data_IF_045525581442
#
_entry.id   IF_045525581442
#
_cell.length_a   1.000
_cell.length_b   1.000
_cell.length_c   1.000
_cell.angle_alpha   90.00
_cell.angle_beta   90.00
_cell.angle_gamma   90.00
#
_symmetry.space_group_name_H-M   'P 1'
#
loop_
_entity.id
_entity.type
_entity.pdbx_description
1 polymer ?
#
# COMPACT_ATOMS: atom_id res chain seq x y z
N UNK A 1 -17.19 21.59 -44.77
CA UNK A 1 -16.78 20.69 -43.71
C UNK A 1 -15.76 20.84 -42.21
N UNK A 2 -15.99 21.75 -41.06
CA UNK A 2 -14.91 22.20 -40.16
C UNK A 2 -15.67 21.61 -38.89
N UNK A 3 -15.31 20.36 -38.15
CA UNK A 3 -15.73 19.56 -36.88
C UNK A 3 -15.19 18.46 -37.01
N UNK A 4 -13.73 17.63 -37.29
CA UNK A 4 -13.94 16.11 -36.59
C UNK A 4 -12.26 16.32 -35.88
N UNK A 5 -11.59 17.62 -36.48
CA UNK A 5 -10.25 16.94 -36.26
C UNK A 5 -9.43 17.20 -34.96
N UNK A 6 -10.24 18.18 -34.49
CA UNK A 6 -9.98 19.06 -32.31
C UNK A 6 -10.14 17.87 -32.07
N UNK A 7 -11.11 16.79 -32.02
CA UNK A 7 -11.28 16.21 -30.51
C UNK A 7 -10.41 14.65 -30.73
N UNK A 8 -10.05 14.39 -32.23
CA UNK A 8 -9.00 13.19 -31.79
C UNK A 8 -7.45 13.22 -31.32
N UNK A 9 -7.10 14.48 -31.97
CA UNK A 9 -5.77 15.31 -31.60
C UNK A 9 -5.76 15.09 -29.99
N UNK A 10 -6.42 15.83 -29.29
CA UNK A 10 -6.59 16.28 -27.75
C UNK A 10 -6.89 14.72 -26.97
N UNK A 11 -7.50 13.72 -27.24
CA UNK A 11 -7.16 12.65 -26.75
C UNK A 11 -6.15 11.82 -27.03
N UNK A 12 -5.56 12.20 -27.93
CA UNK A 12 -4.22 11.43 -28.39
C UNK A 12 -3.04 11.77 -27.80
N UNK A 13 -3.12 13.66 -27.27
CA UNK A 13 -1.95 14.04 -26.76
C UNK A 13 -2.19 13.97 -25.08
N UNK A 14 -3.51 14.23 -24.75
CA UNK A 14 -3.82 13.51 -23.53
C UNK A 14 -2.97 11.95 -23.03
N UNK A 15 -3.29 11.00 -23.94
CA UNK A 15 -3.45 9.64 -23.91
C UNK A 15 -1.39 9.67 -23.85
N UNK A 16 -1.01 10.17 -24.64
CA UNK A 16 1.14 10.20 -24.42
C UNK A 16 1.39 10.87 -22.99
N UNK A 17 0.45 11.91 -22.65
CA UNK A 17 1.12 12.44 -21.78
C UNK A 17 0.90 11.73 -20.62
N UNK A 18 -0.75 10.79 -20.48
CA UNK A 18 -0.71 10.04 -19.23
C UNK A 18 0.10 8.73 -19.37
N UNK A 19 0.48 8.29 -20.41
CA UNK A 19 1.78 7.45 -20.77
C UNK A 19 2.91 7.76 -20.26
N UNK A 20 3.46 8.83 -20.55
CA UNK A 20 4.96 9.97 -20.09
C UNK A 20 4.81 9.80 -18.60
N UNK A 21 3.27 10.17 -17.86
CA UNK A 21 3.11 10.12 -16.03
C UNK A 21 3.45 8.68 -15.77
N UNK A 22 3.09 8.07 -16.64
CA UNK A 22 3.00 6.14 -15.98
C UNK A 22 4.14 5.64 -16.11
N UNK A 23 4.77 6.23 -17.35
CA UNK A 23 6.63 5.78 -17.15
C UNK A 23 7.28 6.43 -16.47
N UNK A 24 6.96 7.43 -15.80
CA UNK A 24 7.71 8.24 -14.51
C UNK A 24 7.75 7.66 -13.37
N UNK A 25 5.76 7.32 -12.77
CA UNK A 25 5.94 6.81 -11.65
C UNK A 25 6.78 5.42 -11.16
N UNK A 26 6.22 4.76 -12.27
CA UNK A 26 7.22 3.03 -12.18
C UNK A 26 8.46 3.17 -12.17
N UNK A 27 8.96 3.89 -12.34
CA UNK A 27 10.25 4.47 -12.17
C UNK A 27 10.43 5.14 -11.14
N UNK A 28 9.69 5.73 -10.32
CA UNK A 28 9.85 6.35 -9.27
C UNK A 28 9.73 5.61 -7.81
N UNK A 29 8.72 4.60 -8.25
CA UNK A 29 8.49 3.38 -7.44
C UNK A 29 10.11 2.44 -7.18
N UNK A 30 10.35 1.77 -8.70
CA UNK A 30 11.51 1.10 -8.27
C UNK A 30 12.16 1.56 -7.83
N UNK A 31 12.84 2.87 -8.16
CA UNK A 31 14.00 3.83 -7.26
C UNK A 31 14.26 3.91 -5.76
N UNK A 32 12.58 4.61 -5.27
CA UNK A 32 12.25 4.15 -3.66
C UNK A 32 12.67 2.63 -3.36
N UNK A 33 12.00 1.59 -3.90
CA UNK A 33 12.64 0.57 -3.28
C UNK A 33 13.63 0.10 -3.01
N UNK A 34 14.58 0.59 -4.05
CA UNK A 34 15.84 0.12 -4.29
C UNK A 34 16.66 1.21 -3.19
N UNK A 35 16.30 2.22 -3.23
CA UNK A 35 17.08 2.94 -2.12
C UNK A 35 17.11 2.61 -0.52
N UNK A 36 15.66 1.90 -0.79
CA UNK A 36 14.61 1.47 0.75
C UNK A 36 15.22 -0.11 1.28
N UNK A 37 15.36 -0.74 0.00
CA UNK A 37 16.22 -2.19 -0.29
C UNK A 37 17.51 -1.99 0.54
N UNK A 38 18.63 -1.10 0.29
CA UNK A 38 19.91 -0.33 0.23
C UNK A 38 20.18 0.00 1.74
N UNK A 39 18.99 1.21 2.24
CA UNK A 39 18.77 1.45 3.78
C UNK A 39 18.44 0.26 4.86
N UNK A 40 18.41 -0.23 4.46
CA UNK A 40 18.18 -1.57 5.78
C UNK A 40 19.29 -2.38 5.42
N UNK A 41 19.75 -2.77 4.25
CA UNK A 41 20.77 -3.62 4.62
C UNK A 41 21.78 -4.35 6.20
N UNK A 42 22.51 -3.07 6.02
CA UNK A 42 23.64 -3.14 7.17
C UNK A 42 22.73 -3.04 8.39
N UNK A 43 21.10 -2.93 8.83
CA UNK A 43 20.32 -2.81 9.91
C UNK A 43 19.92 -4.43 9.85
N UNK A 44 20.17 -5.40 9.27
CA UNK A 44 19.40 -6.57 8.94
C UNK A 44 20.48 -7.61 9.41
N UNK A 45 21.78 -6.97 8.96
CA UNK A 45 23.24 -7.67 9.45
C UNK A 45 23.11 -7.50 11.17
N UNK A 46 22.93 -6.52 11.58
CA UNK A 46 23.00 -6.27 13.00
C UNK A 46 21.71 -6.92 13.54
N UNK A 47 20.61 -6.95 12.81
CA UNK A 47 19.42 -7.44 13.36
C UNK A 47 19.83 -9.26 13.62
N UNK A 48 20.10 -9.78 13.03
CA UNK A 48 20.71 -11.21 12.87
C UNK A 48 21.84 -11.47 14.14
N UNK A 49 22.48 -10.77 13.97
CA UNK A 49 23.91 -10.92 15.15
C UNK A 49 23.21 -10.68 16.51
N UNK A 50 22.62 -9.96 16.56
CA UNK A 50 21.64 -9.65 18.07
C UNK A 50 20.48 -10.55 18.36
N UNK A 51 19.75 -11.22 17.43
CA UNK A 51 18.67 -12.15 17.54
C UNK A 51 19.06 -13.84 18.15
N UNK A 52 20.35 -13.85 18.45
CA UNK A 52 20.49 -15.10 19.31
C UNK A 52 20.90 -16.34 18.01
N UNK A 53 21.13 -15.96 16.85
CA UNK A 53 21.73 -16.88 16.01
C UNK A 53 23.30 -16.61 16.55
N UNK A 54 24.34 -17.60 16.44
CA UNK A 54 25.28 -17.98 16.51
C UNK A 54 26.39 -17.34 15.15
N UNK A 55 27.36 -17.05 15.48
CA UNK A 55 28.25 -16.43 14.27
C UNK A 55 28.20 -17.20 13.09
N UNK A 56 28.35 -18.52 13.03
CA UNK A 56 28.36 -19.39 11.63
C UNK A 56 27.41 -19.52 10.96
N UNK A 57 25.79 -18.97 11.95
CA UNK A 57 24.78 -18.95 11.32
C UNK A 57 24.93 -17.97 10.20
N UNK A 58 25.11 -16.84 11.11
CA UNK A 58 24.86 -15.36 10.56
C UNK A 58 25.93 -15.44 9.26
N UNK A 59 26.99 -16.25 9.27
CA UNK A 59 27.79 -15.69 7.67
C UNK A 59 27.01 -16.59 7.28
N UNK A 60 26.41 -18.23 7.66
CA UNK A 60 25.90 -18.89 6.27
C UNK A 60 24.52 -18.06 6.10
N UNK A 61 24.01 -17.30 6.52
CA UNK A 61 22.76 -16.65 6.21
C UNK A 61 23.27 -15.27 5.18
N UNK A 62 24.11 -14.53 5.52
CA UNK A 62 24.99 -13.61 4.78
C UNK A 62 25.41 -13.90 3.22
N UNK A 63 26.18 -15.15 3.30
CA UNK A 63 27.06 -15.49 2.07
C UNK A 63 25.82 -16.53 0.94
N UNK A 64 24.74 -16.76 1.84
CA UNK A 64 23.85 -17.71 1.08
C UNK A 64 23.11 -16.47 -0.35
N UNK A 65 23.09 -17.13 -1.49
CA UNK A 65 22.10 -16.60 -2.69
C UNK A 65 20.34 -16.40 -1.48
N UNK A 66 19.95 -17.04 -1.05
CA UNK A 66 18.61 -17.08 -0.29
C UNK A 66 18.65 -15.57 0.38
N UNK A 67 19.65 -14.55 0.75
CA UNK A 67 19.53 -13.67 1.83
C UNK A 67 18.83 -12.80 1.20
N UNK A 68 18.51 -12.89 0.02
CA UNK A 68 17.32 -11.22 -0.41
C UNK A 68 16.41 -12.04 0.05
N UNK A 69 16.20 -13.22 -0.11
CA UNK A 69 14.54 -13.61 0.19
C UNK A 69 14.70 -13.56 2.16
N UNK A 70 15.48 -13.29 2.86
CA UNK A 70 15.39 -12.90 4.14
C UNK A 70 15.32 -11.70 4.75
N UNK A 71 16.40 -10.92 3.95
CA UNK A 71 15.85 -9.56 3.65
C UNK A 71 14.28 -9.23 3.63
N UNK A 72 13.97 -9.32 2.62
CA UNK A 72 12.47 -9.56 1.65
C UNK A 72 11.63 -9.77 2.97
N UNK A 73 11.60 -11.28 3.95
CA UNK A 73 11.04 -11.69 4.70
C UNK A 73 10.94 -10.68 5.94
N UNK A 74 12.19 -9.96 6.58
CA UNK A 74 12.16 -9.34 7.74
C UNK A 74 11.08 -8.08 7.29
N UNK A 75 11.77 -7.24 6.42
CA UNK A 75 10.68 -5.64 5.79
C UNK A 75 9.73 -5.76 5.87
N UNK A 76 8.90 -7.29 5.70
CA UNK A 76 7.58 -7.24 5.18
C UNK A 76 7.07 -7.61 6.86
N UNK A 77 7.77 -8.20 7.75
CA UNK A 77 7.26 -8.92 8.96
C UNK A 77 7.00 -6.87 9.77
N UNK A 78 8.08 -6.00 9.67
CA UNK A 78 7.77 -5.11 10.37
C UNK A 78 7.46 -4.42 9.82
N UNK A 79 6.96 -4.44 8.47
CA UNK A 79 5.49 -3.59 8.07
C UNK A 79 4.16 -3.60 8.07
N UNK A 80 4.52 -5.55 8.76
CA UNK A 80 3.38 -6.09 9.25
C UNK A 80 2.79 -5.67 10.54
N UNK A 81 4.26 -5.01 11.65
CA UNK A 81 3.83 -5.08 12.93
C UNK A 81 4.12 -6.34 13.87
N UNK A 82 5.15 -7.24 12.48
CA UNK A 82 5.41 -7.96 13.74
C UNK A 82 6.90 -7.31 14.34
N UNK A 83 7.32 -7.99 15.77
CA UNK A 83 8.60 -7.80 16.10
C UNK A 83 9.46 -8.87 15.53
N UNK A 84 10.38 -8.64 14.66
CA UNK A 84 11.20 -9.37 13.69
C UNK A 84 12.38 -9.75 14.35
N UNK A 85 12.90 -9.19 15.48
CA UNK A 85 13.77 -9.71 15.74
C UNK A 85 13.76 -10.81 17.02
N UNK A 86 12.37 -11.39 17.67
CA UNK A 86 11.58 -12.07 18.48
C UNK A 86 11.36 -13.17 17.33
N UNK A 87 11.39 -13.20 16.32
CA UNK A 87 10.60 -14.22 15.37
C UNK A 87 12.26 -14.75 14.87
N UNK A 88 13.10 -14.08 14.64
CA UNK A 88 14.66 -14.54 14.20
C UNK A 88 14.97 -15.39 15.29
N UNK A 89 14.97 -14.91 16.79
CA UNK A 89 15.26 -15.76 17.77
C UNK A 89 14.11 -16.89 18.10
N UNK A 90 13.39 -17.00 17.81
CA UNK A 90 12.54 -17.82 17.76
C UNK A 90 13.27 -19.13 17.06
N UNK A 91 13.27 -18.73 16.00
CA UNK A 91 13.72 -19.66 14.61
C UNK A 91 15.37 -19.97 14.95
N UNK A 92 16.18 -19.20 15.56
CA UNK A 92 17.49 -19.52 15.96
C UNK A 92 17.95 -21.31 16.48
N UNK A 93 17.18 -21.89 16.69
CA UNK A 93 17.43 -23.52 17.54
C UNK A 93 17.18 -23.79 16.63
N UNK A 94 15.60 -23.57 15.54
CA UNK A 94 16.00 -24.83 14.49
C UNK A 94 17.01 -24.78 13.45
N UNK A 95 17.79 -23.73 13.36
CA UNK A 95 18.84 -23.90 12.24
C UNK A 95 20.50 -24.35 12.93
N UNK A 96 20.53 -25.15 13.75
CA UNK A 96 21.00 -25.52 14.59
C UNK A 96 21.30 -26.73 13.40
N UNK A 97 22.85 -27.11 12.80
CA UNK A 97 23.11 -27.99 11.57
C UNK A 97 22.48 -27.94 10.74
N UNK A 98 21.24 -26.75 10.33
CA UNK A 98 20.33 -26.75 9.03
C UNK A 98 21.55 -26.85 7.85
N UNK A 99 21.48 -27.79 6.66
CA UNK A 99 21.72 -27.48 5.28
C UNK A 99 21.54 -26.00 4.56
N UNK A 100 20.50 -25.25 5.12
CA UNK A 100 20.17 -24.53 3.95
C UNK A 100 19.29 -23.66 5.17
N UNK A 101 20.68 -22.85 6.21
CA UNK A 101 20.34 -21.63 7.40
C UNK A 101 18.96 -20.87 6.53
N UNK A 102 20.00 -20.19 5.73
CA UNK A 102 18.76 -18.64 5.10
C UNK A 102 17.30 -19.12 4.06
N UNK A 103 17.76 -20.13 3.92
CA UNK A 103 16.28 -20.82 3.03
C UNK A 103 15.27 -21.13 4.61
N UNK A 104 16.13 -21.90 5.37
CA UNK A 104 14.78 -22.09 6.63
C UNK A 104 14.38 -21.38 7.37
N UNK A 105 15.04 -20.43 7.84
CA UNK A 105 14.88 -18.73 8.19
C UNK A 105 14.13 -18.15 7.51
N UNK A 106 14.21 -18.07 6.14
CA UNK A 106 13.27 -16.97 5.01
C UNK A 106 11.62 -18.09 5.40
N UNK A 107 11.47 -19.37 5.45
CA UNK A 107 10.57 -20.01 5.63
C UNK A 107 9.82 -19.55 6.61
N UNK A 108 10.58 -19.72 7.61
CA UNK A 108 10.07 -19.21 9.01
C UNK A 108 9.20 -18.12 9.07
N UNK A 109 9.97 -17.08 8.25
CA UNK A 109 9.47 -15.56 9.10
C UNK A 109 8.31 -15.89 7.90
N UNK A 110 8.28 -15.81 6.85
CA UNK A 110 7.00 -15.74 6.13
C UNK A 110 5.98 -16.29 6.27
N UNK A 111 6.25 -17.45 6.92
CA UNK A 111 5.12 -18.16 7.69
C UNK A 111 4.31 -17.33 8.79
N UNK A 112 4.84 -16.40 9.47
CA UNK A 112 4.42 -15.58 10.50
C UNK A 112 4.14 -13.83 9.81
N UNK A 113 4.58 -13.49 8.69
CA UNK A 113 5.13 -12.23 8.43
C UNK A 113 3.87 -12.40 7.00
N UNK A 114 3.25 -13.53 6.64
CA UNK A 114 2.31 -13.71 5.70
C UNK A 114 0.83 -12.65 5.72
N UNK A 115 0.15 -12.88 7.14
CA UNK A 115 -0.72 -12.08 7.76
C UNK A 115 -0.13 -10.67 8.23
N UNK A 116 -0.76 -9.64 8.56
CA UNK A 116 -1.15 -8.58 9.68
C UNK A 116 -1.09 -9.26 10.97
N UNK A 117 -0.31 -8.92 12.00
CA UNK A 117 -0.34 -9.34 13.54
C UNK A 117 -1.60 -9.35 13.72
N UNK A 118 -2.13 -10.53 14.12
CA UNK A 118 -3.66 -10.24 14.57
C UNK A 118 -3.84 -10.15 16.22
N UNK A 119 -5.05 -9.16 16.22
CA UNK A 119 -5.53 -8.55 17.95
C UNK A 119 -4.47 -7.60 17.92
N UNK A 120 -2.65 -6.56 17.04
CA UNK A 120 -2.37 -6.02 17.33
C UNK A 120 -3.50 -4.87 17.60
N UNK A 121 -4.03 -3.88 18.69
CA UNK A 121 -4.59 -2.71 18.93
C UNK A 121 -3.07 -1.19 18.32
N UNK A 122 -2.48 -1.91 17.54
CA UNK A 122 -1.36 -1.03 17.38
C UNK A 122 -1.27 -0.20 15.72
N UNK A 123 -0.96 1.06 15.68
CA UNK A 123 -1.74 2.11 14.74
C UNK A 123 -1.03 1.62 13.16
N UNK A 124 -1.90 0.85 12.56
CA UNK A 124 -1.20 0.51 11.35
C UNK A 124 0.00 1.83 10.85
N UNK A 125 0.94 0.78 10.57
CA UNK A 125 2.42 1.23 9.84
C UNK A 125 1.98 2.24 8.76
N UNK A 126 2.65 3.50 8.83
CA UNK A 126 2.94 4.29 7.48
C UNK A 126 3.12 3.78 6.39
N UNK A 127 2.69 4.24 5.56
CA UNK A 127 2.98 3.70 4.18
C UNK A 127 2.78 4.57 3.04
N UNK A 128 3.86 4.84 2.02
CA UNK A 128 4.16 5.87 0.71
C UNK A 128 2.72 5.59 0.16
N UNK A 129 1.62 6.37 0.56
CA UNK A 129 0.39 7.05 -0.35
C UNK A 129 -0.38 4.94 0.22
N UNK A 130 -0.41 4.70 1.35
CA UNK A 130 -1.26 3.77 1.62
C UNK A 130 -0.97 2.22 1.11
N UNK A 131 0.18 2.02 0.30
CA UNK A 131 0.88 0.89 -0.21
C UNK A 131 2.47 0.33 0.01
N UNK A 132 3.01 1.34 -0.07
CA UNK A 132 4.42 0.93 -0.44
C UNK A 132 5.18 1.15 0.82
N UNK A 133 5.62 0.20 1.34
CA UNK A 133 6.45 0.37 2.81
C UNK A 133 7.59 0.87 3.09
N UNK A 134 7.32 1.72 4.13
CA UNK A 134 8.19 2.71 5.03
C UNK A 134 9.25 2.08 5.49
N UNK A 135 10.87 2.21 5.16
CA UNK A 135 11.86 1.35 5.77
C UNK A 135 11.83 2.07 7.13
N UNK A 136 11.65 1.43 8.59
CA UNK A 136 11.93 2.00 9.90
C UNK A 136 13.39 1.69 10.20
N UNK A 137 14.04 1.86 11.69
CA UNK A 137 14.75 1.74 12.07
C UNK A 137 15.94 2.65 11.87
N UNK A 138 17.56 2.34 12.01
CA UNK A 138 18.50 3.10 12.05
C UNK A 138 19.36 3.32 10.44
N UNK A 139 18.68 4.59 9.73
CA UNK A 139 19.00 5.25 8.59
C UNK A 139 19.85 6.55 8.67
N UNK A 140 21.02 6.38 7.78
CA UNK A 140 21.28 7.25 7.36
C UNK A 140 20.70 8.78 7.28
N UNK A 141 21.31 9.77 7.19
CA UNK A 141 20.52 10.62 7.05
C UNK A 141 20.34 11.00 5.62
N UNK A 142 21.15 10.97 4.53
CA UNK A 142 21.31 11.45 3.36
C UNK A 142 20.00 10.20 2.99
N UNK A 143 20.25 9.02 3.15
CA UNK A 143 19.01 7.80 2.67
C UNK A 143 17.79 8.23 2.76
N UNK A 144 17.14 8.77 4.33
CA UNK A 144 16.02 9.27 5.09
C UNK A 144 15.69 10.70 4.05
N UNK A 145 16.99 11.60 3.95
CA UNK A 145 16.27 12.56 2.68
C UNK A 145 15.96 12.29 1.46
N UNK A 146 16.53 10.94 0.93
CA UNK A 146 16.14 10.85 -0.52
C UNK A 146 15.27 9.71 -0.47
N UNK A 147 14.61 9.03 0.71
CA UNK A 147 13.80 8.40 0.75
C UNK A 147 12.18 9.41 0.83
N UNK A 148 12.56 10.33 1.61
CA UNK A 148 11.60 11.38 1.83
C UNK A 148 10.95 11.84 0.58
N UNK A 149 12.10 12.62 -0.04
CA UNK A 149 11.97 13.59 -1.51
C UNK A 149 10.88 12.17 -2.33
N UNK A 150 11.32 11.35 -2.51
CA UNK A 150 10.94 10.50 -3.38
C UNK A 150 9.17 9.57 -2.91
N UNK A 151 8.90 9.70 -1.57
CA UNK A 151 7.84 9.96 -0.96
C UNK A 151 6.92 10.87 -1.34
N UNK A 152 7.76 12.12 -1.17
CA UNK A 152 6.47 12.77 -1.68
C UNK A 152 6.45 13.11 -3.39
N UNK A 153 7.25 12.87 -3.96
CA UNK A 153 6.60 12.98 -5.69
C UNK A 153 5.68 11.90 -6.10
N UNK A 154 5.87 10.37 -5.29
CA UNK A 154 5.04 9.70 -5.58
C UNK A 154 4.12 9.45 -4.73
N UNK A 155 3.73 10.25 -3.44
CA UNK A 155 2.62 10.46 -3.05
C UNK A 155 1.78 11.24 -3.85
N UNK A 156 2.54 12.58 -4.43
CA UNK A 156 1.90 13.73 -4.83
C UNK A 156 1.04 13.07 -6.25
N UNK A 157 2.08 12.53 -6.74
CA UNK A 157 2.00 11.96 -8.48
C UNK A 157 0.52 11.15 -8.48
N UNK A 158 0.74 10.05 -7.40
CA UNK A 158 -0.31 9.27 -7.58
C UNK A 158 -1.93 9.97 -6.96
N UNK A 159 -1.63 10.74 -6.21
CA UNK A 159 -2.67 11.52 -5.79
C UNK A 159 -3.21 12.48 -6.92
N UNK A 160 -3.17 13.06 -7.46
CA UNK A 160 -3.02 13.67 -8.91
C UNK A 160 -3.48 12.75 -9.83
N UNK A 161 -3.40 11.89 -9.99
CA UNK A 161 -3.38 10.90 -11.44
C UNK A 161 -4.94 9.86 -10.92
N UNK A 162 -5.26 9.96 -9.46
CA UNK A 162 -5.94 9.58 -8.98
C UNK A 162 -7.45 10.45 -9.08
N UNK A 163 -7.12 11.71 -8.91
CA UNK A 163 -7.86 12.95 -8.92
C UNK A 163 -8.43 13.07 -10.56
N UNK A 164 -7.32 13.06 -11.35
CA UNK A 164 -7.63 12.92 -12.98
C UNK A 164 -8.56 12.03 -13.25
N UNK A 165 -8.16 10.41 -12.65
CA UNK A 165 -9.36 9.42 -12.90
C UNK A 165 -10.74 9.39 -12.52
N UNK A 166 -10.96 10.66 -11.31
CA UNK A 166 -11.91 10.27 -11.12
C UNK A 166 -13.19 11.39 -11.57
N UNK A 167 -11.99 12.43 -12.21
CA UNK A 167 -12.84 13.40 -13.06
C UNK A 167 -13.21 12.94 -13.96
N UNK A 168 -12.04 12.21 -15.22
CA UNK A 168 -12.42 11.25 -16.33
C UNK A 168 -13.41 10.46 -15.95
N UNK A 169 -13.89 9.72 -14.99
CA UNK A 169 -14.96 9.12 -14.52
C UNK A 169 -14.47 7.47 -14.52
N UNK A 170 -12.96 6.81 -15.09
CA UNK A 170 -12.72 5.85 -15.25
C UNK A 170 -13.49 4.71 -14.66
N UNK A 171 -13.62 3.87 -15.74
CA UNK A 171 -14.85 2.16 -15.38
C UNK A 171 -14.33 1.74 -13.80
N UNK A 172 -12.92 1.92 -13.26
CA UNK A 172 -13.05 1.79 -11.87
C UNK A 172 -13.83 1.72 -10.84
N UNK A 173 -13.93 3.56 -10.82
CA UNK A 173 -13.95 4.62 -10.20
C UNK A 173 -15.32 4.84 -9.25
N UNK A 174 -16.76 3.94 -10.38
CA UNK A 174 -17.95 4.12 -9.56
C UNK A 174 -17.92 3.37 -8.56
N UNK A 175 -17.11 1.96 -8.52
CA UNK A 175 -16.74 0.57 -8.05
C UNK A 175 -16.42 1.49 -6.19
N UNK A 176 -15.37 2.33 -6.18
CA UNK A 176 -15.44 3.37 -4.78
C UNK A 176 -16.59 3.79 -3.86
N UNK A 177 -17.37 3.98 -4.39
CA UNK A 177 -19.22 4.58 -4.06
C UNK A 177 -18.97 6.43 -4.37
N UNK A 178 -20.38 6.96 -3.34
CA UNK A 178 -20.24 8.24 -3.93
C UNK A 178 -18.93 8.89 -2.63
N UNK A 179 -18.55 9.86 -2.83
CA UNK A 179 -17.75 10.75 -2.20
C UNK A 179 -18.19 11.38 -0.93
N UNK A 180 -17.60 10.80 0.27
CA UNK A 180 -18.72 11.86 1.09
C UNK A 180 -19.08 13.17 1.01
N UNK A 181 -19.99 13.79 1.50
CA UNK A 181 -20.02 15.51 1.97
C UNK A 181 -18.83 16.29 2.71
N UNK A 182 -18.49 15.45 4.20
CA UNK A 182 -17.91 15.85 5.14
C UNK A 182 -16.25 15.73 4.62
N UNK A 183 -15.37 16.93 4.80
CA UNK A 183 -14.67 17.08 4.38
C UNK A 183 -13.43 16.57 4.29
N UNK A 184 -13.15 15.72 5.99
CA UNK A 184 -12.19 15.16 6.68
C UNK A 184 -12.71 13.68 6.10
N UNK A 185 -14.22 13.18 5.96
CA UNK A 185 -14.54 11.60 5.45
C UNK A 185 -14.13 11.52 3.82
N UNK A 186 -14.08 12.86 3.25
CA UNK A 186 -13.75 12.74 1.67
C UNK A 186 -12.26 13.04 1.39
N UNK A 187 -11.36 13.42 2.23
CA UNK A 187 -10.35 13.09 1.94
C UNK A 187 -9.32 11.88 2.45
N UNK A 188 -10.04 11.51 3.66
CA UNK A 188 -10.01 9.88 4.02
C UNK A 188 -10.45 8.85 2.83
N UNK A 189 -11.30 9.29 1.95
CA UNK A 189 -11.90 8.26 1.24
C UNK A 189 -11.15 8.47 0.02
N UNK A 190 -10.50 10.32 -0.51
CA UNK A 190 -9.57 10.38 -1.63
C UNK A 190 -7.83 9.63 -1.33
N UNK A 191 -7.45 8.99 -0.16
CA UNK A 191 -6.39 8.45 0.14
C UNK A 191 -6.92 7.03 0.02
N UNK A 192 -7.93 6.34 0.39
CA UNK A 192 -8.43 4.96 0.57
C UNK A 192 -8.08 4.45 -1.37
N UNK A 193 -9.11 5.86 -2.32
CA UNK A 193 -9.17 5.93 -3.24
C UNK A 193 -7.11 5.83 -4.13
N UNK A 194 -6.46 6.34 -3.58
CA UNK A 194 -4.94 6.94 -4.09
C UNK A 194 -4.68 5.61 -4.02
N UNK A 195 -4.38 4.82 -2.69
CA UNK A 195 -3.62 3.75 -2.57
C UNK A 195 -3.92 2.26 -3.23
N UNK A 196 -5.58 2.71 -3.92
CA UNK A 196 -6.04 1.76 -5.33
C UNK A 196 -5.43 2.26 -6.76
N UNK A 197 -4.87 3.43 -7.00
CA UNK A 197 -4.58 3.87 -7.75
C UNK A 197 -2.88 3.64 -8.14
N UNK A 198 -2.57 3.56 -6.89
CA UNK A 198 -1.17 3.16 -6.73
C UNK A 198 -0.49 1.53 -7.37
N UNK A 199 -2.19 0.73 -6.21
CA UNK A 199 -1.75 -0.63 -6.37
C UNK A 199 -1.97 -1.16 -8.28
N UNK A 200 -2.91 -0.28 -9.09
CA UNK A 200 -3.41 -0.12 -9.96
C UNK A 200 -2.00 -0.06 -11.42
N UNK A 201 -1.34 0.97 -10.84
CA UNK A 201 -0.43 1.21 -11.75
C UNK A 201 0.63 0.34 -11.22
N UNK A 202 1.16 -0.02 -9.91
CA UNK A 202 2.19 -1.02 -9.63
C UNK A 202 2.36 -2.52 -10.53
N UNK A 203 0.82 -2.79 -10.58
CA UNK A 203 0.74 -4.58 -10.59
C UNK A 203 -0.17 -4.42 -11.90
N UNK A 204 -0.06 -3.01 -12.97
CA UNK A 204 -0.81 -3.27 -14.02
C UNK A 204 -2.25 -3.30 -14.57
N UNK A 205 -3.13 -3.22 -13.60
CA UNK A 205 -4.46 -3.55 -13.39
C UNK A 205 -4.94 -2.49 -14.10
N UNK A 206 -6.23 -2.69 -14.98
CA UNK A 206 -6.41 -1.96 -15.89
C UNK A 206 -7.97 -2.47 -16.01
N UNK A 207 -9.07 -1.19 -16.85
CA UNK A 207 -10.06 -1.19 -17.06
C UNK A 207 -10.22 -1.44 -15.87
N UNK A 208 -11.88 -1.82 -15.69
CA UNK A 208 -12.94 -1.49 -14.44
C UNK A 208 -12.43 -2.80 -13.09
N UNK A 209 -11.15 -3.08 -13.37
CA UNK A 209 -11.25 -3.97 -11.79
C UNK A 209 -9.99 -3.03 -10.81
N UNK A 210 -10.72 -2.92 -10.02
CA UNK A 210 -10.25 -2.65 -8.67
C UNK A 210 -8.74 -2.62 -8.26
N UNK A 211 -9.16 -4.28 -8.36
CA UNK A 211 -7.72 -5.08 -7.79
C UNK A 211 -7.74 -6.05 -9.25
N UNK A 212 -6.65 -6.45 -9.44
CA UNK A 212 -6.53 -8.54 -10.08
C UNK A 212 -7.24 -9.45 -9.21
N UNK A 213 -7.17 -10.81 -10.16
CA UNK A 213 -7.50 -11.54 -9.57
C UNK A 213 -6.84 -12.74 -8.48
N UNK A 214 -7.10 -12.66 -7.13
CA UNK A 214 -7.08 -13.05 -5.79
C UNK A 214 -5.66 -14.44 -5.99
N UNK A 215 -6.34 -15.11 -6.99
CA UNK A 215 -5.43 -16.61 -7.63
C UNK A 215 -4.73 -16.84 -8.99
N UNK A 216 -3.95 -17.34 -8.68
CA UNK A 216 -2.63 -17.04 -7.19
C UNK A 216 -1.88 -15.75 -7.07
N UNK A 217 -1.77 -15.05 -6.94
CA UNK A 217 -0.87 -14.18 -6.53
C UNK A 217 0.10 -14.99 -5.84
N UNK A 218 0.85 -15.31 -6.48
CA UNK A 218 2.16 -16.32 -5.99
C UNK A 218 3.43 -15.22 -5.21
N UNK A 219 3.42 -14.05 -5.55
CA UNK A 219 4.67 -13.34 -5.51
C UNK A 219 3.67 -12.61 -4.16
N UNK A 220 5.03 -13.10 -2.47
CA UNK A 220 4.40 -12.91 -1.24
C UNK A 220 4.60 -11.07 -1.03
N UNK A 221 5.42 -10.73 -1.66
CA UNK A 221 5.14 -8.80 -1.70
C UNK A 221 3.62 -8.64 -2.36
N UNK A 222 3.72 -8.83 -3.42
CA UNK A 222 2.17 -8.49 -4.03
C UNK A 222 0.96 -9.06 -3.14
N UNK A 223 0.68 -9.99 -2.70
CA UNK A 223 -0.28 -10.72 -2.04
C UNK A 223 -0.20 -9.58 -0.67
N UNK A 224 0.78 -9.54 -0.22
CA UNK A 224 0.43 -8.28 1.05
C UNK A 224 0.26 -6.60 0.69
N UNK A 225 0.64 -6.17 -0.78
CA UNK A 225 0.43 -4.97 -1.29
C UNK A 225 -1.42 -5.05 -1.91
N UNK A 226 -1.95 -6.47 -2.50
CA UNK A 226 -3.01 -6.41 -2.50
C UNK A 226 -3.94 -6.73 -1.62
N UNK A 227 -3.45 -6.58 0.15
CA UNK A 227 -4.65 -6.91 1.30
C UNK A 227 -4.82 -5.52 1.85
N UNK A 228 -3.81 -4.86 1.44
CA UNK A 228 -3.06 -3.37 1.56
C UNK A 228 -4.53 -2.40 0.72
N UNK A 229 -4.65 -2.83 -0.48
CA UNK A 229 -5.80 -2.19 -1.27
C UNK A 229 -6.80 -2.71 -1.04
N UNK A 230 -6.79 -3.98 -0.55
CA UNK A 230 -8.30 -4.26 -0.24
C UNK A 230 -8.77 -3.58 1.30
N UNK A 231 -8.24 -3.76 1.71
CA UNK A 231 -8.76 -2.62 2.96
C UNK A 231 -8.53 -1.55 2.58
N UNK A 232 -8.03 -0.45 1.60
CA UNK A 232 -8.49 0.58 1.50
C UNK A 232 -9.67 0.76 0.81
N UNK A 233 -10.07 -0.28 -0.44
CA UNK A 233 -11.02 -0.31 -0.95
C UNK A 233 -12.45 -0.74 -0.05
N UNK A 234 -12.08 -1.45 1.22
CA UNK A 234 -13.50 -1.86 2.36
C UNK A 234 -13.42 0.01 2.69
N UNK A 235 -12.80 0.54 3.12
CA UNK A 235 -12.67 1.95 3.52
C UNK A 235 -13.13 2.55 3.22
N UNK A 236 -13.19 2.96 1.57
CA UNK A 236 -13.76 4.32 0.98
C UNK A 236 -15.19 3.53 1.19
N UNK A 237 -15.59 2.42 0.96
CA UNK A 237 -16.93 2.24 0.66
C UNK A 237 -17.93 1.84 2.04
N UNK A 238 -17.28 2.36 3.15
CA UNK A 238 -17.84 2.32 4.45
C UNK A 238 -17.63 3.64 4.72
N UNK A 239 -17.17 4.57 4.24
CA UNK A 239 -17.10 6.42 4.47
C UNK A 239 -18.18 6.66 3.61
N UNK A 240 -18.25 6.23 1.79
CA UNK A 240 -19.17 7.11 1.37
C UNK A 240 -20.84 5.97 1.48
N UNK A 241 -20.68 4.67 2.89
CA UNK A 241 -22.07 4.49 3.41
C UNK A 241 -22.82 5.41 4.06
N UNK A 242 -21.24 5.55 5.16
CA UNK A 242 -21.58 6.27 6.72
C UNK A 242 -22.82 7.88 6.54
N UNK A 243 -21.85 8.82 5.01
CA UNK A 243 -22.68 10.22 4.65
C UNK A 243 -24.21 9.69 4.11
N UNK A 244 -24.31 8.28 3.16
CA UNK A 244 -25.57 8.50 2.78
C UNK A 244 -26.40 8.31 4.37
N UNK A 245 -26.06 7.36 5.11
CA UNK A 245 -26.85 7.23 6.36
C UNK A 245 -27.32 8.18 7.04
N UNK A 246 -26.07 9.30 7.25
CA UNK A 246 -26.21 10.59 7.87
C UNK A 246 -27.26 12.08 7.25
N UNK A 247 -27.14 11.63 5.69
CA UNK A 247 -28.01 12.70 5.11
C UNK A 247 -29.51 12.19 4.86
N UNK A 248 -29.29 10.55 5.03
CA UNK A 248 -31.22 10.35 5.40
C UNK A 248 -32.11 10.93 6.26
N UNK A 249 -31.45 10.73 7.79
CA UNK A 249 -31.68 10.63 8.98
C UNK A 249 -32.62 11.74 8.98
N UNK A 250 -31.91 13.37 8.16
CA UNK A 250 -32.39 14.53 8.56
C UNK A 250 -33.57 14.93 7.71
N UNK A 251 -34.33 14.16 7.49
CA UNK A 251 -35.33 14.33 6.54
C UNK A 251 -36.79 13.67 6.58
N UNK A 252 -36.87 13.54 8.33
CA UNK A 252 -38.26 13.00 8.78
C UNK A 252 -38.42 14.12 10.08
N UNK A 253 -38.76 15.12 10.51
CA UNK A 253 -39.85 15.77 11.24
C UNK A 253 -40.08 17.07 10.24
N UNK A 254 -41.32 17.05 10.22
CA UNK A 254 -42.85 17.43 10.78
C UNK A 254 -43.68 17.18 10.34
N UNK A 255 -44.65 16.82 10.30
CA UNK A 255 -46.55 16.88 10.17
C UNK A 255 -47.00 18.59 10.85
N UNK A 256 -47.34 19.40 9.92
CA UNK A 256 -48.01 20.93 10.36
C UNK A 256 -48.91 20.04 11.20
N UNK A 257 -49.21 20.08 12.22
CA UNK A 257 -50.56 20.46 12.75
C UNK A 257 -51.52 21.38 12.85
N UNK A 258 -52.35 21.23 11.71
CA UNK A 258 -53.47 22.32 11.35
C UNK A 258 -54.11 23.22 12.57
N UNK A 259 -53.70 24.42 12.31
CA UNK A 259 -54.29 25.82 12.98
C UNK A 259 -56.23 25.33 12.67
N UNK A 260 -56.58 24.68 14.21
CA UNK A 260 -58.18 24.34 14.47
C UNK A 260 -58.91 25.53 14.85
N UNK A 261 -59.18 26.08 13.89
CA UNK A 261 -60.15 27.87 14.21
C UNK A 261 -61.23 27.15 14.17
N UNK A 262 -62.37 27.27 15.49
CA UNK A 262 -63.40 27.44 15.63
C UNK A 262 -63.91 28.21 17.00
N UNK A 263 -64.75 29.26 17.20
CA UNK A 263 -65.86 29.89 17.84
C UNK A 263 -65.75 29.60 19.49
#
# INVERSE_FOLDING_TARGET
>A
MLARSGAEQTATETLRLTVSEHASLTQLIAEYETIAAHAQHDRWEVLLQSSGLSDTQVDRILDSDDRVQVEAALRRGESNGHDVEDLVRRAAPRLDGHPHPAAAIAEVLNRFTGEPRRGSRAVAPKRVAGLIPIPKGQISEDMRAALTEREQIITRTVRSLTIDALEAGEPWTPRLGTPPTQDQAREAWLQAATTIQLYRQKHGVTGSMLLDSPEPITDRAHAHEYRAAQGAYQQARRLSGNDQSSSGSVRHTAPERGLGRRL
#
